data_IF_423773136870
#
_entry.id   IF_423773136870
#
_cell.length_a   1.000
_cell.length_b   1.000
_cell.length_c   1.000
_cell.angle_alpha   90.00
_cell.angle_beta   90.00
_cell.angle_gamma   90.00
#
_symmetry.space_group_name_H-M   'P 1'
#
loop_
_entity.id
_entity.type
_entity.pdbx_description
1 polymer ?
#
# COMPACT_ATOMS: atom_id res chain seq x y z
N UNK A 1 24.55 13.25 45.83
CA UNK A 1 24.11 14.61 45.42
C UNK A 1 24.43 14.67 43.64
N UNK A 2 23.97 14.15 42.65
CA UNK A 2 24.35 14.01 41.53
C UNK A 2 25.17 15.27 40.53
N UNK A 3 26.04 14.70 39.83
CA UNK A 3 26.64 15.90 38.58
C UNK A 3 25.83 16.11 38.10
N UNK A 4 25.55 17.86 38.10
CA UNK A 4 24.66 18.07 36.90
C UNK A 4 26.33 18.81 35.78
N UNK A 5 26.44 17.81 34.66
CA UNK A 5 27.33 18.51 33.54
C UNK A 5 27.07 17.16 32.60
N UNK A 6 25.73 17.46 31.63
CA UNK A 6 25.79 16.25 30.54
C UNK A 6 24.93 17.02 29.54
N UNK A 7 24.27 18.13 29.25
CA UNK A 7 23.60 18.44 27.80
C UNK A 7 23.91 19.36 27.33
N UNK A 8 24.93 20.27 26.63
CA UNK A 8 24.97 20.71 26.07
C UNK A 8 26.85 20.90 24.42
N UNK A 9 26.37 20.39 23.82
CA UNK A 9 27.37 20.14 23.21
C UNK A 9 27.02 20.58 21.76
N UNK A 10 26.81 22.03 21.45
CA UNK A 10 26.75 22.67 20.26
C UNK A 10 27.85 21.72 19.31
N UNK A 11 27.14 21.28 18.73
CA UNK A 11 27.85 20.68 17.21
C UNK A 11 27.53 21.19 16.25
N UNK A 12 28.42 22.63 16.08
CA UNK A 12 28.74 23.63 15.09
C UNK A 12 29.56 22.99 13.85
N UNK A 13 30.32 22.19 14.34
CA UNK A 13 31.21 21.59 13.71
C UNK A 13 30.65 19.91 12.97
N UNK A 14 29.56 19.61 13.27
CA UNK A 14 28.73 18.74 12.46
C UNK A 14 27.33 19.16 11.87
N UNK A 15 27.60 20.55 12.05
CA UNK A 15 26.63 21.06 11.12
C UNK A 15 27.40 21.52 10.46
N UNK A 16 28.80 22.02 10.43
CA UNK A 16 29.58 22.82 9.30
C UNK A 16 30.14 21.27 8.28
N UNK A 17 30.14 20.14 8.86
CA UNK A 17 30.58 18.99 7.92
C UNK A 17 29.64 18.41 7.32
N UNK A 18 28.61 18.32 7.39
CA UNK A 18 27.22 18.17 7.00
C UNK A 18 27.21 19.05 5.81
N UNK A 19 27.55 20.60 5.86
CA UNK A 19 27.20 21.78 5.02
C UNK A 19 27.99 21.51 3.35
N UNK A 20 29.45 21.22 4.33
CA UNK A 20 30.41 21.49 3.53
C UNK A 20 30.49 19.73 2.49
N UNK A 21 29.64 18.75 3.43
CA UNK A 21 29.77 17.52 2.56
C UNK A 21 28.93 17.45 1.42
N UNK A 22 27.57 18.53 1.82
CA UNK A 22 26.20 18.52 0.73
C UNK A 22 26.99 19.32 -0.54
N UNK A 23 27.77 20.48 0.22
CA UNK A 23 28.66 21.18 -1.01
C UNK A 23 29.59 20.44 -1.50
N UNK A 24 30.31 19.53 -1.18
CA UNK A 24 31.18 18.59 -2.06
C UNK A 24 30.46 17.83 -2.75
N UNK A 25 29.46 17.12 -2.66
CA UNK A 25 28.60 16.76 -3.73
C UNK A 25 28.41 17.28 -4.82
N UNK A 26 27.50 18.47 -4.08
CA UNK A 26 26.90 19.26 -5.57
C UNK A 26 28.04 20.06 -6.31
N UNK A 27 29.21 19.65 -5.94
CA UNK A 27 30.64 20.39 -6.80
C UNK A 27 31.35 19.11 -7.32
N UNK A 28 31.15 17.63 -7.17
CA UNK A 28 31.60 16.40 -7.69
C UNK A 28 31.12 15.89 -8.68
N UNK A 29 31.22 16.52 -10.01
CA UNK A 29 31.07 16.23 -11.26
C UNK A 29 31.09 14.23 -11.44
N UNK A 30 31.56 13.43 -10.50
CA UNK A 30 31.80 12.24 -10.51
C UNK A 30 30.25 11.23 -10.24
N UNK A 31 30.04 10.80 -11.21
CA UNK A 31 28.57 9.87 -11.19
C UNK A 31 28.41 9.19 -10.34
N UNK A 32 27.09 8.94 -10.35
CA UNK A 32 25.96 8.76 -9.67
C UNK A 32 26.81 7.24 -8.41
N UNK A 33 26.83 7.82 -6.82
CA UNK A 33 27.46 6.03 -6.21
C UNK A 33 25.83 5.20 -6.29
N UNK A 34 27.03 3.95 -6.56
CA UNK A 34 26.05 3.00 -6.54
C UNK A 34 25.39 2.75 -4.83
N UNK A 35 24.19 2.11 -4.81
CA UNK A 35 23.60 2.10 -3.21
C UNK A 35 24.13 0.90 -3.41
N UNK A 36 24.51 0.85 -1.31
CA UNK A 36 25.60 -0.23 -0.76
C UNK A 36 24.62 -1.35 -0.06
N UNK A 37 23.41 -1.26 -0.58
CA UNK A 37 22.82 -2.58 -0.71
C UNK A 37 22.63 -3.96 -1.10
N UNK A 38 23.30 -3.90 -2.50
CA UNK A 38 24.18 -4.94 -3.00
C UNK A 38 25.25 -6.15 -2.74
N UNK A 39 25.96 -5.45 -1.36
CA UNK A 39 26.68 -6.35 -0.91
C UNK A 39 26.87 -7.04 0.39
N UNK A 40 24.80 -7.24 0.58
CA UNK A 40 24.91 -8.05 1.92
C UNK A 40 24.08 -9.84 1.26
N UNK A 41 24.05 -9.69 0.13
CA UNK A 41 23.15 -10.60 -0.59
C UNK A 41 24.04 -11.50 -1.46
N UNK A 42 24.93 -11.39 -2.05
CA UNK A 42 25.40 -12.01 -3.36
C UNK A 42 27.29 -12.11 -2.62
N UNK A 43 27.36 -13.51 -1.91
CA UNK A 43 28.58 -13.34 -1.74
C UNK A 43 29.02 -14.72 -3.11
N UNK A 44 29.70 -14.13 -3.97
CA UNK A 44 30.10 -15.37 -5.04
C UNK A 44 31.11 -16.79 -4.42
N UNK A 45 30.75 -17.54 -4.30
CA UNK A 45 31.59 -19.01 -4.48
C UNK A 45 33.11 -19.20 -4.46
N UNK A 46 33.76 -19.08 -3.47
CA UNK A 46 35.27 -19.31 -3.90
C UNK A 46 35.90 -20.54 -3.16
N UNK A 47 35.59 -21.22 -3.50
CA UNK A 47 36.48 -22.73 -2.89
C UNK A 47 37.88 -22.55 -3.60
N UNK A 48 38.88 -22.84 -2.78
CA UNK A 48 40.00 -23.66 -2.73
C UNK A 48 40.12 -24.40 -1.36
N UNK A 49 40.31 -25.70 -1.26
CA UNK A 49 41.32 -26.37 -0.94
C UNK A 49 41.77 -26.82 0.55
N UNK A 50 41.15 -27.76 1.34
CA UNK A 50 42.29 -28.73 1.82
C UNK A 50 42.78 -28.28 3.57
N UNK A 51 42.25 -28.70 4.50
CA UNK A 51 42.89 -29.68 5.21
C UNK A 51 41.95 -30.34 6.38
N UNK A 52 41.44 -31.39 6.56
CA UNK A 52 41.20 -32.60 8.04
C UNK A 52 39.69 -32.37 9.41
N UNK A 53 39.31 -32.99 9.34
CA UNK A 53 39.05 -33.55 10.77
C UNK A 53 38.67 -32.65 11.77
N UNK A 54 37.19 -32.34 11.76
CA UNK A 54 36.52 -32.88 13.44
C UNK A 54 35.31 -32.65 13.24
N UNK A 55 34.47 -34.01 13.73
CA UNK A 55 33.26 -34.21 13.94
C UNK A 55 32.15 -33.36 14.34
N UNK A 56 30.91 -33.28 14.00
CA UNK A 56 29.60 -33.24 14.15
C UNK A 56 28.86 -33.49 15.25
N UNK A 57 28.13 -32.83 16.47
CA UNK A 57 27.56 -33.22 17.45
C UNK A 57 27.14 -32.41 18.02
N UNK A 58 26.28 -31.85 18.98
CA UNK A 58 24.90 -32.42 19.19
C UNK A 58 23.80 -31.38 19.01
N UNK A 59 22.35 -31.83 19.29
CA UNK A 59 20.91 -31.42 19.40
C UNK A 59 21.17 -30.38 20.34
N UNK A 60 19.78 -29.72 19.93
CA UNK A 60 18.41 -30.26 21.03
C UNK A 60 17.56 -28.92 20.57
N UNK A 61 16.21 -29.35 20.70
CA UNK A 61 15.37 -29.19 20.36
C UNK A 61 14.56 -27.84 21.47
N UNK A 62 13.35 -27.27 20.91
CA UNK A 62 12.11 -26.18 21.58
C UNK A 62 11.85 -26.37 23.31
N UNK A 63 10.77 -26.53 23.66
CA UNK A 63 10.35 -25.03 23.50
C UNK A 63 9.66 -24.04 24.58
N UNK A 64 8.75 -22.91 24.24
CA UNK A 64 7.58 -22.63 25.01
C UNK A 64 7.04 -22.38 26.44
N UNK A 65 6.20 -20.87 26.40
CA UNK A 65 5.44 -20.87 27.80
C UNK A 65 5.23 -19.28 27.89
N UNK A 66 3.82 -18.61 28.29
CA UNK A 66 2.97 -17.98 28.86
C UNK A 66 3.52 -17.90 30.25
N UNK A 67 3.11 -16.86 31.33
CA UNK A 67 1.64 -16.86 31.61
C UNK A 67 0.75 -15.48 32.10
N UNK A 68 -0.18 -15.68 32.31
CA UNK A 68 -1.65 -14.64 32.62
C UNK A 68 -1.79 -14.12 34.05
N UNK A 69 -1.76 -12.83 34.40
CA UNK A 69 -3.08 -11.95 35.00
C UNK A 69 -2.87 -12.17 36.74
N UNK A 70 -3.30 -11.24 37.51
CA UNK A 70 -4.60 -10.63 38.43
C UNK A 70 -4.06 -9.34 39.19
N UNK A 71 -5.77 -8.76 39.30
CA UNK A 71 -6.10 -7.60 39.72
C UNK A 71 -5.82 -6.62 40.93
N UNK A 72 -5.74 -5.79 41.27
CA UNK A 72 -6.81 -5.04 42.62
C UNK A 72 -6.44 -3.87 42.72
N UNK A 73 -7.56 -2.36 42.35
CA UNK A 73 -8.04 -1.67 43.60
C UNK A 73 -7.67 -0.17 43.98
N UNK A 74 -8.46 0.84 44.06
CA UNK A 74 -8.90 2.26 44.27
C UNK A 74 -7.99 3.26 44.55
N UNK A 75 -9.07 4.64 44.56
CA UNK A 75 -8.61 5.81 45.50
C UNK A 75 -8.80 6.78 44.89
N UNK A 76 -9.96 7.69 45.18
CA UNK A 76 -10.26 8.88 44.91
C UNK A 76 -9.44 10.00 45.58
N UNK A 77 -9.06 11.50 45.30
CA UNK A 77 -9.47 12.55 45.75
C UNK A 77 -9.04 13.68 45.05
N UNK A 78 -9.99 14.78 45.08
CA UNK A 78 -10.18 16.30 44.19
C UNK A 78 -9.12 17.46 44.67
N UNK A 79 -9.65 18.71 43.91
CA UNK A 79 -9.00 20.04 44.27
C UNK A 79 -7.99 20.45 42.95
N UNK A 80 -8.52 21.17 41.84
CA UNK A 80 -9.55 22.57 42.04
C UNK A 80 -8.59 23.61 41.80
N UNK A 81 -9.26 24.42 40.71
CA UNK A 81 -8.33 26.14 40.29
C UNK A 81 -7.85 26.35 39.20
N UNK A 82 -8.33 26.57 38.35
CA UNK A 82 -8.13 27.92 37.18
C UNK A 82 -6.58 28.54 36.54
N UNK A 83 -6.17 29.34 36.14
CA UNK A 83 -6.35 29.21 34.53
C UNK A 83 -6.12 30.35 33.80
N UNK A 84 -5.54 30.08 32.52
CA UNK A 84 -4.67 30.24 31.38
C UNK A 84 -2.90 30.26 31.65
N UNK A 85 -2.01 29.82 30.43
CA UNK A 85 -2.25 31.13 29.73
C UNK A 85 -1.98 29.51 28.18
N UNK A 86 -1.79 30.88 26.74
CA UNK A 86 -1.74 30.27 25.79
C UNK A 86 0.25 29.76 25.42
N UNK A 87 0.49 28.86 25.26
CA UNK A 87 1.60 28.34 24.21
C UNK A 87 1.63 27.57 23.38
N UNK A 88 1.51 28.05 22.00
CA UNK A 88 1.21 27.13 20.60
C UNK A 88 2.92 26.59 20.53
N UNK A 89 3.43 25.92 20.69
CA UNK A 89 4.61 25.49 20.10
C UNK A 89 4.43 23.95 20.49
N UNK A 90 3.80 23.13 19.32
CA UNK A 90 3.95 21.59 19.11
C UNK A 90 4.65 21.13 17.54
N UNK A 91 5.87 21.19 17.59
CA UNK A 91 6.71 20.86 16.46
C UNK A 91 6.63 19.40 16.58
N UNK A 92 5.30 19.18 15.65
CA UNK A 92 4.84 17.53 15.00
C UNK A 92 5.88 17.45 14.14
N UNK A 93 7.38 16.75 14.48
CA UNK A 93 8.24 16.09 13.92
C UNK A 93 7.84 14.45 13.59
N UNK A 94 6.48 13.98 12.97
CA UNK A 94 5.67 13.03 12.92
C UNK A 94 6.11 12.98 11.68
N UNK A 95 6.12 11.94 10.37
CA UNK A 95 5.67 12.13 9.03
C UNK A 95 4.27 11.64 9.06
N UNK A 96 3.68 12.49 8.32
CA UNK A 96 2.17 12.37 8.24
C UNK A 96 2.38 10.71 7.31
N UNK A 97 0.79 10.26 8.47
CA UNK A 97 0.84 9.06 8.26
C UNK A 97 -0.62 9.32 7.25
N UNK A 98 -0.41 8.46 6.32
CA UNK A 98 -1.18 8.14 5.00
C UNK A 98 -2.45 8.19 4.79
N UNK A 99 -2.61 8.18 6.05
CA UNK A 99 -4.56 7.83 5.97
C UNK A 99 -5.07 9.02 6.82
N UNK A 100 -4.27 10.43 7.04
CA UNK A 100 -5.26 11.53 7.10
C UNK A 100 -4.70 12.76 5.96
N UNK A 101 -4.55 12.24 5.01
CA UNK A 101 -4.42 12.90 3.96
C UNK A 101 -5.79 12.95 2.76
N UNK A 102 -6.91 12.64 3.77
CA UNK A 102 -8.49 12.47 2.86
C UNK A 102 -8.40 14.39 2.70
N UNK A 103 -7.51 15.12 2.49
CA UNK A 103 -7.68 16.84 1.99
C UNK A 103 -8.98 16.59 1.26
N UNK A 104 -9.47 17.35 0.87
CA UNK A 104 -10.54 17.82 -0.37
C UNK A 104 -9.75 17.15 -1.40
N UNK A 105 -10.29 16.62 -2.16
CA UNK A 105 -9.60 16.40 -3.61
C UNK A 105 -9.02 17.79 -4.40
N UNK A 106 -8.16 17.66 -5.17
CA UNK A 106 -7.65 18.82 -5.48
C UNK A 106 -8.86 19.12 -6.70
N UNK A 107 -8.70 20.51 -6.61
CA UNK A 107 -9.67 21.68 -7.05
C UNK A 107 -9.83 21.23 -8.75
N UNK A 108 -11.07 20.78 -9.29
CA UNK A 108 -11.37 19.72 -10.35
C UNK A 108 -11.37 18.47 -10.83
N UNK A 109 -10.80 17.87 -9.53
CA UNK A 109 -11.45 15.61 -9.69
C UNK A 109 -12.90 15.41 -9.26
N UNK A 110 -13.28 14.93 -10.54
CA UNK A 110 -14.52 14.10 -9.93
C UNK A 110 -14.62 13.22 -9.20
N UNK A 111 -15.62 12.91 -8.49
CA UNK A 111 -15.95 12.88 -6.78
C UNK A 111 -17.02 11.55 -6.79
N UNK A 112 -17.94 11.98 -8.18
CA UNK A 112 -18.92 11.07 -8.05
C UNK A 112 -18.51 9.64 -8.62
N UNK A 113 -19.41 8.83 -7.94
CA UNK A 113 -20.15 7.33 -7.81
C UNK A 113 -20.41 6.80 -9.18
N UNK A 114 -19.70 6.22 -9.46
CA UNK A 114 -19.42 5.58 -10.89
C UNK A 114 -19.05 5.77 -12.12
N UNK A 115 -18.04 7.28 -11.49
CA UNK A 115 -16.97 7.81 -12.69
C UNK A 115 -15.17 7.91 -12.14
N UNK A 116 -14.63 7.78 -12.76
CA UNK A 116 -13.23 8.81 -12.49
C UNK A 116 -12.99 9.47 -12.16
N UNK A 117 -12.01 10.06 -11.40
CA UNK A 117 -11.56 11.43 -11.02
C UNK A 117 -11.35 12.25 -11.96
N UNK A 118 -11.29 11.97 -13.43
CA UNK A 118 -10.84 12.89 -14.84
C UNK A 118 -12.78 13.14 -15.23
N UNK A 119 -13.83 12.48 -14.56
CA UNK A 119 -14.92 12.53 -14.73
C UNK A 119 -15.79 11.64 -16.01
N UNK A 120 -14.57 10.67 -16.21
CA UNK A 120 -15.05 9.60 -16.99
C UNK A 120 -16.56 8.76 -16.55
N UNK A 121 -17.26 8.16 -17.22
CA UNK A 121 -18.25 7.06 -16.91
C UNK A 121 -17.74 5.49 -16.71
N UNK A 122 -17.75 5.30 -15.62
CA UNK A 122 -17.39 3.68 -15.96
C UNK A 122 -18.47 2.19 -15.50
N UNK A 123 -19.47 2.62 -15.15
CA UNK A 123 -20.78 1.95 -15.29
C UNK A 123 -20.44 1.13 -16.56
N UNK A 124 -20.87 -0.16 -16.50
CA UNK A 124 -21.14 -1.02 -17.49
C UNK A 124 -22.13 -0.72 -18.79
N UNK A 125 -23.35 0.03 -17.97
CA UNK A 125 -24.58 -0.17 -18.81
C UNK A 125 -24.17 1.44 -19.70
N UNK A 126 -23.30 2.34 -19.56
CA UNK A 126 -22.65 3.21 -19.74
C UNK A 126 -21.81 3.01 -21.09
N UNK A 127 -20.84 1.75 -20.52
CA UNK A 127 -19.43 1.34 -20.71
C UNK A 127 -20.10 0.11 -22.13
N UNK A 128 -21.11 -0.80 -22.28
CA UNK A 128 -21.66 -1.54 -22.72
C UNK A 128 -21.37 -1.81 -24.18
N UNK A 129 -21.63 -0.02 -24.67
CA UNK A 129 -21.15 0.15 -26.30
C UNK A 129 -20.01 0.73 -27.03
N UNK A 130 -19.42 0.67 -25.62
CA UNK A 130 -18.26 1.66 -25.88
C UNK A 130 -16.63 0.77 -26.44
N UNK A 131 -15.91 1.75 -27.54
CA UNK A 131 -14.58 0.84 -27.95
C UNK A 131 -13.50 0.69 -26.51
N UNK A 132 -13.54 -0.41 -25.99
CA UNK A 132 -12.67 0.10 -24.97
C UNK A 132 -10.96 -0.97 -24.88
N UNK A 133 -10.36 -0.32 -25.47
CA UNK A 133 -8.94 -0.91 -25.58
C UNK A 133 -8.38 -1.61 -24.37
N UNK A 134 -8.40 -2.91 -24.31
CA UNK A 134 -7.34 -3.92 -23.42
C UNK A 134 -6.11 -4.00 -23.82
N UNK A 135 -5.25 -3.40 -23.09
CA UNK A 135 -3.83 -3.77 -23.37
C UNK A 135 -3.72 -5.33 -22.84
N UNK A 136 -2.64 -5.99 -23.49
CA UNK A 136 -2.17 -7.36 -23.68
C UNK A 136 -1.93 -7.61 -22.13
N UNK A 137 -2.08 -8.56 -21.69
CA UNK A 137 -2.24 -9.66 -20.31
C UNK A 137 -3.06 -8.56 -19.44
N UNK A 138 -4.23 -7.86 -19.96
CA UNK A 138 -5.20 -7.48 -18.65
C UNK A 138 -6.59 -7.97 -19.31
N UNK A 139 -7.51 -8.09 -18.37
CA UNK A 139 -8.69 -7.99 -18.45
C UNK A 139 -9.50 -7.11 -17.78
N UNK A 140 -10.83 -7.74 -18.72
CA UNK A 140 -12.14 -6.48 -18.47
C UNK A 140 -12.81 -7.34 -16.93
N UNK A 141 -12.83 -6.36 -15.84
CA UNK A 141 -13.42 -7.37 -14.48
C UNK A 141 -14.31 -6.03 -14.15
N UNK A 142 -15.56 -6.67 -13.56
CA UNK A 142 -16.67 -5.67 -13.18
C UNK A 142 -16.28 -5.54 -11.19
N UNK A 143 -16.55 -4.05 -10.93
CA UNK A 143 -16.25 -3.94 -9.72
C UNK A 143 -17.31 -3.67 -8.76
N UNK A 144 -17.65 -3.98 -7.73
CA UNK A 144 -19.04 -3.75 -7.00
C UNK A 144 -18.70 -2.45 -5.92
N UNK A 145 -19.30 -1.82 -5.75
CA UNK A 145 -19.55 -0.55 -5.20
C UNK A 145 -20.73 -0.62 -3.94
N UNK A 146 -20.31 -0.15 -2.48
CA UNK A 146 -21.38 -0.26 -1.68
C UNK A 146 -22.48 0.94 -1.75
N UNK A 147 -21.79 1.91 -2.64
CA UNK A 147 -22.78 3.32 -2.55
C UNK A 147 -23.60 3.25 -3.66
N UNK A 148 -22.99 2.34 -5.06
CA UNK A 148 -24.13 2.18 -6.03
C UNK A 148 -24.03 0.66 -6.27
N UNK A 149 -25.06 -0.12 -5.48
CA UNK A 149 -25.34 -1.47 -5.55
C UNK A 149 -26.27 -1.81 -7.13
N UNK A 150 -26.68 -1.22 -7.48
CA UNK A 150 -26.85 -1.64 -8.86
C UNK A 150 -25.64 -1.88 -9.81
N UNK A 151 -25.28 -0.62 -9.78
CA UNK A 151 -24.56 -0.70 -10.83
C UNK A 151 -22.84 -1.35 -10.64
N UNK A 152 -22.15 -1.70 -11.84
CA UNK A 152 -20.99 -2.51 -11.96
C UNK A 152 -19.72 -1.45 -13.15
N UNK A 153 -18.76 -1.58 -11.77
CA UNK A 153 -18.09 -0.49 -12.66
C UNK A 153 -17.00 -1.07 -13.17
N UNK A 154 -16.68 -0.83 -14.65
CA UNK A 154 -16.13 -1.58 -15.73
C UNK A 154 -14.23 -1.03 -15.42
N UNK A 155 -13.25 -2.17 -15.06
CA UNK A 155 -11.87 -2.05 -15.04
C UNK A 155 -10.99 -2.91 -15.50
N UNK A 156 -9.75 -2.85 -16.18
CA UNK A 156 -8.83 -3.45 -16.68
C UNK A 156 -7.76 -3.53 -15.88
N UNK A 157 -7.67 -5.04 -15.17
CA UNK A 157 -6.58 -5.49 -14.39
C UNK A 157 -5.95 -6.88 -14.97
N UNK A 158 -4.40 -6.66 -14.92
CA UNK A 158 -3.14 -7.26 -15.18
C UNK A 158 -4.28 -9.05 -14.86
N UNK A 159 -3.87 -10.02 -15.37
CA UNK A 159 -4.24 -11.69 -15.56
C UNK A 159 -3.36 -12.06 -14.26
N UNK A 160 -2.42 -11.90 -14.18
CA UNK A 160 -1.48 -12.04 -13.36
C UNK A 160 -1.88 -12.24 -11.50
N UNK A 161 -2.82 -10.69 -11.63
CA UNK A 161 -3.36 -10.64 -10.47
C UNK A 161 -4.95 -11.13 -10.29
N UNK A 162 -5.37 -11.72 -11.09
CA UNK A 162 -6.52 -12.40 -10.77
C UNK A 162 -6.62 -13.51 -11.17
N UNK A 163 -7.48 -14.41 -10.12
CA UNK A 163 -7.55 -16.07 -10.24
C UNK A 163 -7.70 -16.71 -11.16
N UNK A 164 -6.75 -17.65 -12.34
CA UNK A 164 -7.14 -18.11 -13.42
C UNK A 164 -8.12 -19.52 -13.03
N UNK A 165 -9.12 -19.94 -14.23
CA UNK A 165 -9.55 -20.93 -13.91
C UNK A 165 -9.63 -22.03 -12.94
N UNK A 166 -8.50 -22.26 -12.35
CA UNK A 166 -8.55 -22.90 -10.75
C UNK A 166 -8.58 -22.76 -9.56
N UNK A 167 -8.62 -21.52 -10.11
CA UNK A 167 -8.55 -20.13 -8.39
C UNK A 167 -7.36 -20.84 -7.55
N UNK A 168 -6.06 -21.06 -7.96
CA UNK A 168 -4.68 -20.99 -7.34
C UNK A 168 -3.80 -20.46 -7.68
N UNK A 169 -3.61 -19.47 -8.70
CA UNK A 169 -2.48 -18.49 -9.53
C UNK A 169 -2.25 -17.49 -9.42
N UNK A 170 -3.03 -16.43 -8.47
CA UNK A 170 -3.17 -15.04 -8.83
C UNK A 170 -2.32 -14.62 -7.61
N UNK A 171 -1.01 -13.35 -8.02
CA UNK A 171 -0.01 -13.07 -7.71
C UNK A 171 -0.57 -11.89 -6.35
N UNK A 172 0.06 -11.67 -5.42
CA UNK A 172 -0.59 -11.00 -4.19
C UNK A 172 0.04 -9.55 -4.90
N UNK A 173 -0.99 -8.79 -4.29
CA UNK A 173 -0.65 -7.19 -4.99
C UNK A 173 -2.09 -6.60 -6.25
N UNK A 174 -1.64 -6.02 -7.12
CA UNK A 174 -2.41 -5.16 -7.60
C UNK A 174 -2.28 -4.39 -9.23
N UNK A 175 -2.42 -4.49 -10.17
CA UNK A 175 -2.21 -3.80 -11.57
C UNK A 175 -3.37 -3.33 -12.14
N UNK A 176 -4.26 -1.89 -11.89
CA UNK A 176 -5.26 -1.94 -12.80
C UNK A 176 -4.63 -0.41 -13.80
N UNK A 177 -5.48 -0.60 -15.09
CA UNK A 177 -5.89 0.50 -15.45
C UNK A 177 -7.47 0.86 -15.77
N UNK A 178 -7.31 2.19 -15.74
CA UNK A 178 -8.52 2.84 -16.13
C UNK A 178 -9.38 2.99 -17.27
N UNK A 179 -10.32 2.36 -17.69
CA UNK A 179 -10.98 2.50 -18.94
C UNK A 179 -11.48 3.72 -19.03
N UNK A 180 -12.08 4.43 -18.30
CA UNK A 180 -12.39 5.62 -18.53
C UNK A 180 -11.99 6.55 -19.07
N UNK A 181 -10.31 6.77 -18.06
CA UNK A 181 -9.63 7.92 -18.80
C UNK A 181 -8.53 7.72 -19.32
N UNK A 182 -7.85 6.46 -19.55
CA UNK A 182 -7.02 5.76 -20.00
C UNK A 182 -5.75 5.97 -19.11
N UNK A 183 -5.79 6.05 -17.66
CA UNK A 183 -4.61 6.18 -16.72
C UNK A 183 -4.31 4.77 -16.26
N UNK A 184 -3.36 4.17 -16.25
CA UNK A 184 -2.31 3.02 -16.59
C UNK A 184 -1.50 2.85 -15.29
N UNK A 185 -1.44 1.78 -14.79
CA UNK A 185 -0.57 1.34 -13.73
C UNK A 185 -0.41 1.30 -12.76
N UNK A 186 -1.43 1.28 -12.10
CA UNK A 186 -1.80 1.40 -10.58
C UNK A 186 -1.67 0.23 -10.31
N UNK A 187 -0.52 0.16 -9.25
CA UNK A 187 0.08 -0.67 -8.52
C UNK A 187 -0.56 -1.41 -7.13
N UNK A 188 -1.67 -0.24 -6.72
CA UNK A 188 -2.12 -1.19 -5.59
C UNK A 188 -3.40 -0.66 -5.59
N UNK A 189 -4.62 -1.43 -4.94
CA UNK A 189 -5.94 -1.39 -5.33
C UNK A 189 -6.78 -0.02 -4.23
N UNK A 190 -5.65 0.10 -3.22
CA UNK A 190 -5.90 1.26 -2.87
C UNK A 190 -5.81 3.07 -3.99
N UNK A 191 -4.64 2.98 -4.54
CA UNK A 191 -4.97 3.93 -5.01
C UNK A 191 -6.06 3.97 -6.68
N UNK A 192 -6.26 2.85 -6.97
CA UNK A 192 -7.09 2.31 -7.99
C UNK A 192 -8.49 2.81 -7.88
N UNK A 193 -8.64 2.05 -6.53
CA UNK A 193 -10.33 2.40 -5.82
C UNK A 193 -10.26 3.60 -6.09
N UNK A 194 -9.61 5.06 -5.19
CA UNK A 194 -9.39 6.49 -4.78
C UNK A 194 -9.80 7.11 -6.54
N UNK A 195 -9.26 6.71 -7.66
CA UNK A 195 -9.12 6.57 -8.62
C UNK A 195 -10.95 6.74 -9.54
N UNK A 196 -11.10 5.78 -9.38
CA UNK A 196 -12.35 5.21 -9.90
C UNK A 196 -13.73 5.59 -8.75
N UNK A 197 -13.68 6.72 -8.14
CA UNK A 197 -14.26 6.93 -6.97
C UNK A 197 -15.15 5.66 -6.17
N UNK A 198 -14.62 4.45 -5.78
CA UNK A 198 -14.59 3.33 -5.68
C UNK A 198 -15.32 3.66 -3.81
N UNK A 199 -16.33 3.78 -4.00
CA UNK A 199 -16.67 3.73 -2.18
C UNK A 199 -16.18 2.17 -1.14
N UNK A 200 -15.69 2.33 -0.15
CA UNK A 200 -15.15 0.94 0.25
C UNK A 200 -15.76 0.76 1.87
N UNK A 201 -16.72 0.16 2.04
CA UNK A 201 -17.39 0.12 3.46
C UNK A 201 -16.13 -0.63 4.46
N UNK A 202 -15.45 -1.22 4.14
CA UNK A 202 -14.05 -1.72 4.83
C UNK A 202 -12.51 -1.56 4.39
N UNK A 203 -11.88 -2.13 4.91
CA UNK A 203 -10.67 -2.63 4.17
C UNK A 203 -10.51 -2.41 2.70
N UNK A 204 -9.97 -1.81 2.37
CA UNK A 204 -9.62 -2.38 -0.08
C UNK A 204 -9.13 -2.86 -0.18
N UNK A 205 -10.06 -4.31 -0.26
CA UNK A 205 -9.58 -5.69 -0.85
C UNK A 205 -9.88 -6.13 -1.82
N UNK A 206 -9.27 -6.01 -2.94
CA UNK A 206 -9.40 -6.25 -4.20
C UNK A 206 -10.95 -7.63 -4.06
N UNK A 207 -10.26 -8.84 -3.18
CA UNK A 207 -11.15 -9.50 -3.35
C UNK A 207 -12.47 -9.34 -3.19
N UNK A 208 -12.73 -8.50 -2.70
CA UNK A 208 -13.87 -8.34 -1.78
C UNK A 208 -15.01 -7.08 -3.11
N UNK A 209 -14.21 -6.12 -4.05
CA UNK A 209 -14.92 -5.23 -4.74
C UNK A 209 -15.03 -5.75 -6.13
N UNK A 210 -14.00 -6.69 -6.60
CA UNK A 210 -13.91 -7.42 -7.74
C UNK A 210 -14.69 -8.48 -7.68
N UNK A 211 -15.18 -8.47 -8.65
CA UNK A 211 -16.40 -9.55 -8.54
C UNK A 211 -16.37 -10.62 -9.69
N UNK A 212 -17.09 -10.22 -10.90
CA UNK A 212 -17.36 -10.75 -12.21
C UNK A 212 -15.79 -10.52 -13.64
N UNK A 213 -15.51 -11.13 -14.55
CA UNK A 213 -15.15 -11.11 -15.51
C UNK A 213 -16.28 -10.45 -16.41
N UNK A 214 -16.01 -9.25 -16.98
CA UNK A 214 -16.88 -8.43 -18.07
C UNK A 214 -16.48 -9.23 -19.43
N UNK A 215 -17.26 -9.33 -20.28
CA UNK A 215 -17.36 -10.55 -21.65
C UNK A 215 -18.02 -9.96 -22.84
N UNK A 216 -18.04 -9.66 -24.15
CA UNK A 216 -18.24 -9.21 -25.18
C UNK A 216 -19.55 -9.81 -25.38
N UNK A 217 -20.94 -9.49 -25.56
CA UNK A 217 -21.67 -10.64 -26.38
C UNK A 217 -21.64 -10.83 -27.85
N UNK A 218 -23.12 -11.77 -28.15
CA UNK A 218 -22.52 -11.78 -29.92
C UNK A 218 -22.56 -10.51 -30.47
N UNK A 219 -23.35 -9.68 -29.91
CA UNK A 219 -23.52 -8.27 -30.90
C UNK A 219 -21.99 -7.50 -30.47
N UNK A 220 -21.16 -7.76 -29.77
CA UNK A 220 -19.91 -7.02 -29.09
C UNK A 220 -20.29 -5.97 -27.99
N UNK A 221 -21.31 -6.44 -27.36
CA UNK A 221 -21.93 -5.32 -26.38
C UNK A 221 -20.97 -5.94 -25.15
N UNK A 222 -20.42 -5.05 -23.93
CA UNK A 222 -19.88 -5.45 -23.01
C UNK A 222 -21.14 -5.59 -21.90
N UNK A 223 -21.12 -7.19 -21.20
CA UNK A 223 -22.11 -7.26 -20.94
C UNK A 223 -21.18 -8.33 -19.22
N UNK A 224 -21.85 -8.46 -17.93
CA UNK A 224 -21.73 -9.00 -16.86
C UNK A 224 -21.08 -10.73 -17.16
N UNK A 225 -20.43 -11.17 -16.81
CA UNK A 225 -19.31 -12.21 -17.19
C UNK A 225 -19.38 -13.03 -16.25
N UNK A 226 -18.62 -14.66 -15.89
CA UNK A 226 -18.84 -15.07 -14.31
C UNK A 226 -18.22 -14.51 -13.38
N UNK A 227 -18.26 -15.50 -12.22
CA UNK A 227 -17.94 -14.31 -11.09
C UNK A 227 -16.14 -14.92 -10.79
N UNK A 228 -15.45 -14.12 -10.38
CA UNK A 228 -14.04 -14.51 -9.99
C UNK A 228 -13.98 -15.34 -8.71
N UNK A 229 -13.44 -16.42 -8.96
CA UNK A 229 -13.25 -17.08 -7.52
C UNK A 229 -12.19 -16.86 -6.93
N UNK A 230 -12.19 -15.96 -6.18
CA UNK A 230 -10.73 -16.04 -5.04
C UNK A 230 -11.46 -16.85 -3.79
N UNK A 231 -9.69 -17.31 -3.71
CA UNK A 231 -9.30 -18.70 -3.08
C UNK A 231 -9.61 -17.80 -1.38
N UNK A 232 -10.97 -18.86 -0.81
CA UNK A 232 -11.04 -18.01 0.63
C UNK A 232 -12.43 -17.14 1.03
N UNK A 233 -13.01 -16.84 -0.07
CA UNK A 233 -14.33 -16.14 -0.08
C UNK A 233 -15.32 -17.71 0.32
N UNK A 234 -15.71 -17.86 1.57
CA UNK A 234 -16.68 -18.62 1.53
C UNK A 234 -18.21 -17.50 1.56
N UNK A 235 -18.61 -17.83 0.36
CA UNK A 235 -20.45 -17.27 0.36
C UNK A 235 -20.77 -17.52 1.68
N UNK A 236 -21.38 -16.43 2.37
CA UNK A 236 -22.00 -15.85 3.43
C UNK A 236 -23.52 -15.64 2.73
#
# INVERSE_FOLDING_TARGET
MGNSYAGQLKSARFEEALHNSIKASLRSSSGDPQPIFTQLYLEPDQYPGNMDDIKPKVDLCMPCGEPKGQDLLNGQASNGLEDLEEEDDSDTSSPPLPYLHQGPAPDGCCTMDGFCQAGKDLRLVSMATEHIEVPAGFELVGAKSSSVPEHILVCAVDRRFLPVENGKNALLGFSGNCVGCGEKGFRYFTEFSNHINLKLATQPKKQKHLKYYLVKNSQGALCKGPLICWKGEMSL
#
